data_IF_489408412330
#
_entry.id   IF_489408412330
#
_cell.length_a   1.000
_cell.length_b   1.000
_cell.length_c   1.000
_cell.angle_alpha   90.00
_cell.angle_beta   90.00
_cell.angle_gamma   90.00
#
_symmetry.space_group_name_H-M   'P 1'
#
loop_
_entity.id
_entity.type
_entity.pdbx_description
1 polymer ?
#
# COMPACT_ATOMS: atom_id res chain seq x y z
N UNK A 1 -13.50 10.17 25.39
CA UNK A 1 -12.25 9.98 24.15
C UNK A 1 -11.95 8.16 23.70
N UNK A 2 -11.27 7.92 23.32
CA UNK A 2 -11.60 6.51 22.83
C UNK A 2 -10.51 5.61 23.98
N UNK A 3 -11.07 4.64 24.44
CA UNK A 3 -10.17 4.05 25.47
C UNK A 3 -8.83 3.71 25.04
N UNK A 4 -8.42 3.21 24.30
CA UNK A 4 -7.59 2.97 23.24
C UNK A 4 -6.39 4.05 23.34
N UNK A 5 -6.78 5.14 22.87
CA UNK A 5 -6.05 6.38 22.64
C UNK A 5 -5.70 6.59 24.16
N UNK A 6 -6.76 6.60 24.75
CA UNK A 6 -6.38 6.71 26.89
C UNK A 6 -4.83 5.82 27.13
N UNK A 7 -5.21 4.95 26.43
CA UNK A 7 -3.86 4.07 27.65
C UNK A 7 -3.12 4.07 26.99
N UNK A 8 -2.90 4.66 25.46
CA UNK A 8 -1.56 4.88 25.14
C UNK A 8 -1.13 5.74 25.84
N UNK A 9 -1.90 6.90 25.79
CA UNK A 9 -1.51 7.89 26.45
C UNK A 9 -0.82 7.98 27.99
N UNK A 10 -1.77 7.04 28.90
CA UNK A 10 -1.39 6.58 29.90
C UNK A 10 -0.19 6.10 30.21
N UNK A 11 0.07 5.21 29.26
CA UNK A 11 1.74 4.28 28.90
C UNK A 11 2.65 5.37 29.01
N UNK A 12 2.55 6.06 27.95
CA UNK A 12 3.69 7.06 27.61
C UNK A 12 4.04 8.57 28.09
N UNK A 13 2.63 8.36 29.14
CA UNK A 13 2.90 9.76 30.18
C UNK A 13 2.67 10.60 29.48
N UNK A 14 1.95 10.93 28.18
CA UNK A 14 1.89 12.22 27.27
C UNK A 14 0.38 12.75 27.87
N UNK A 15 0.17 14.30 28.12
CA UNK A 15 -0.89 14.94 28.00
C UNK A 15 -1.33 15.96 27.26
N UNK A 16 -2.20 15.38 25.84
CA UNK A 16 -2.63 16.27 24.55
C UNK A 16 -3.52 17.11 25.12
N UNK A 17 -2.75 18.57 24.78
CA UNK A 17 -4.03 19.93 24.78
C UNK A 17 -5.15 19.78 23.95
N UNK A 18 -5.02 19.08 22.81
CA UNK A 18 -5.65 18.54 21.53
C UNK A 18 -5.86 16.95 21.01
N UNK A 19 -7.22 16.80 20.70
CA UNK A 19 -6.84 15.33 19.91
C UNK A 19 -7.98 15.64 18.19
N UNK A 20 -7.24 15.08 17.73
CA UNK A 20 -7.91 14.79 16.24
C UNK A 20 -7.84 13.46 15.87
N UNK A 21 -9.53 13.36 15.73
CA UNK A 21 -9.61 11.61 14.95
C UNK A 21 -9.66 11.43 13.79
N UNK A 22 -8.49 10.65 12.85
CA UNK A 22 -8.50 11.11 11.34
C UNK A 22 -9.38 9.50 10.73
N UNK A 23 -9.04 8.49 12.03
CA UNK A 23 -10.11 7.62 11.35
C UNK A 23 -10.40 6.15 12.28
N UNK A 24 -11.51 5.60 11.75
CA UNK A 24 -11.82 4.11 12.32
C UNK A 24 -11.93 3.49 11.08
N UNK A 25 -10.97 2.64 10.93
CA UNK A 25 -10.68 1.93 9.71
C UNK A 25 -10.81 0.19 10.90
N UNK A 26 -11.42 -0.85 9.88
CA UNK A 26 -11.47 -1.72 10.42
C UNK A 26 -10.22 -2.58 10.81
N UNK A 27 -9.03 -1.99 10.58
CA UNK A 27 -7.91 -2.42 11.17
C UNK A 27 -7.11 -1.71 11.88
N UNK A 28 -6.93 -0.36 11.78
CA UNK A 28 -6.09 0.49 12.56
C UNK A 28 -7.17 1.49 13.47
N UNK A 29 -6.66 2.20 14.69
CA UNK A 29 -7.03 3.42 14.85
C UNK A 29 -6.13 4.78 14.47
N UNK A 30 -6.33 6.20 14.37
CA UNK A 30 -5.06 6.78 13.53
C UNK A 30 -5.98 8.30 14.32
N UNK A 31 -4.77 8.70 15.35
CA UNK A 31 -5.04 10.19 15.81
C UNK A 31 -4.29 11.24 15.50
N UNK A 32 -4.24 12.28 15.78
CA UNK A 32 -3.48 13.47 15.91
C UNK A 32 -3.68 14.06 16.86
N UNK A 33 -2.00 14.49 17.95
CA UNK A 33 -2.28 14.37 19.36
C UNK A 33 -1.28 15.78 19.25
N UNK A 34 -1.65 16.70 19.62
CA UNK A 34 -1.31 18.09 20.02
C UNK A 34 -0.13 18.60 21.18
N UNK A 35 1.02 18.34 21.41
CA UNK A 35 1.91 18.88 22.43
C UNK A 35 2.45 20.46 22.17
N UNK A 36 1.74 21.40 23.33
CA UNK A 36 2.02 22.80 23.25
C UNK A 36 1.82 23.37 22.06
N UNK A 37 2.10 24.08 21.93
CA UNK A 37 1.01 25.54 20.82
C UNK A 37 1.42 25.38 19.24
N UNK A 38 2.12 24.47 19.05
CA UNK A 38 2.41 23.84 17.76
C UNK A 38 3.02 22.50 17.48
N UNK A 39 2.96 21.20 18.20
CA UNK A 39 3.80 20.15 17.95
C UNK A 39 2.58 19.29 17.51
N UNK A 40 2.55 18.91 16.79
CA UNK A 40 1.38 17.64 16.24
C UNK A 40 2.40 16.29 16.10
N UNK A 41 1.66 15.08 16.70
CA UNK A 41 2.17 14.20 16.91
C UNK A 41 0.92 12.82 16.05
N UNK A 42 1.42 12.09 15.66
CA UNK A 42 0.50 10.92 14.33
C UNK A 42 0.75 9.87 15.48
N UNK A 43 -0.45 9.35 15.84
CA UNK A 43 -0.76 8.05 16.83
C UNK A 43 -1.33 7.12 15.92
N UNK A 44 -1.09 5.72 15.60
CA UNK A 44 -1.07 4.87 15.63
C UNK A 44 -1.40 3.37 15.90
N UNK A 45 -2.72 2.82 16.33
CA UNK A 45 -3.20 2.03 16.96
C UNK A 45 -3.19 0.69 15.94
N UNK A 46 -2.59 0.11 16.02
CA UNK A 46 -2.71 -1.14 15.20
C UNK A 46 -3.15 -2.81 15.82
N UNK A 47 -4.73 -3.24 15.10
CA UNK A 47 -5.02 -4.23 15.74
C UNK A 47 -4.37 -5.48 15.12
N UNK A 48 -3.36 -5.68 14.65
CA UNK A 48 -2.42 -6.53 13.98
C UNK A 48 -1.05 -6.46 14.64
N UNK A 49 -0.51 -7.74 14.92
CA UNK A 49 1.24 -7.39 15.15
C UNK A 49 2.28 -7.45 14.36
N UNK A 50 1.19 -7.84 12.87
CA UNK A 50 2.13 -8.05 11.54
C UNK A 50 1.83 -7.00 11.22
N UNK A 51 0.86 -6.19 11.28
CA UNK A 51 0.72 -4.41 10.58
C UNK A 51 2.48 -3.94 11.42
N UNK A 52 1.68 -3.62 12.24
CA UNK A 52 2.65 -2.83 13.82
C UNK A 52 4.15 -3.00 12.87
N UNK A 53 4.79 -4.48 12.84
CA UNK A 53 6.20 -4.58 12.41
C UNK A 53 6.56 -4.22 11.04
N UNK A 54 5.82 -4.31 10.21
CA UNK A 54 5.90 -3.95 9.13
C UNK A 54 6.36 -2.43 8.88
N UNK A 55 4.73 -1.71 9.22
CA UNK A 55 5.12 -0.69 9.44
C UNK A 55 6.38 0.28 10.25
N UNK A 56 6.31 -0.26 11.65
CA UNK A 56 7.42 -0.09 11.95
C UNK A 56 8.69 -0.38 11.08
N UNK A 57 9.11 -0.97 10.83
CA UNK A 57 10.90 -1.48 10.09
C UNK A 57 10.77 -0.50 8.99
N UNK A 58 9.61 -0.45 8.18
CA UNK A 58 9.97 0.86 6.83
C UNK A 58 9.95 2.09 7.33
N UNK A 59 9.61 2.94 8.47
CA UNK A 59 9.37 4.05 9.16
C UNK A 59 11.04 4.37 9.89
N UNK A 60 11.17 3.20 10.69
CA UNK A 60 12.74 3.13 10.42
C UNK A 60 13.50 2.75 9.85
N UNK A 61 13.69 2.58 8.62
CA UNK A 61 14.16 2.23 7.26
C UNK A 61 14.64 3.39 6.52
N UNK A 62 13.32 4.24 6.66
CA UNK A 62 13.20 5.27 5.46
C UNK A 62 12.78 6.84 5.83
N UNK A 63 13.82 7.04 6.12
CA UNK A 63 14.23 8.71 6.55
C UNK A 63 12.66 9.08 6.30
N UNK A 64 12.64 9.81 4.79
CA UNK A 64 11.59 10.41 4.42
C UNK A 64 9.82 9.95 5.55
N UNK A 65 9.54 9.03 6.31
CA UNK A 65 8.47 8.55 7.12
C UNK A 65 8.80 9.47 8.38
N UNK A 66 9.66 9.78 8.64
CA UNK A 66 10.15 10.46 10.12
C UNK A 66 10.44 9.76 11.12
N UNK A 67 11.18 10.06 12.74
CA UNK A 67 11.42 9.31 13.65
C UNK A 67 10.29 8.52 14.38
N UNK A 68 10.43 7.11 14.74
CA UNK A 68 9.35 6.44 15.75
C UNK A 68 9.91 7.22 16.95
N UNK A 69 8.83 7.49 17.77
CA UNK A 69 9.23 8.25 19.26
C UNK A 69 8.72 7.33 20.44
N UNK A 70 7.55 6.89 19.81
CA UNK A 70 6.91 5.53 20.97
C UNK A 70 6.93 4.61 20.73
N UNK A 71 6.99 3.23 20.53
CA UNK A 71 5.90 2.32 20.07
C UNK A 71 6.30 1.03 21.02
N UNK A 72 5.30 0.34 20.81
CA UNK A 72 4.96 -0.53 22.26
C UNK A 72 4.03 -1.38 22.07
N UNK A 73 3.24 -2.52 22.41
CA UNK A 73 2.58 -3.33 22.64
C UNK A 73 1.44 -2.31 23.52
N UNK A 74 0.59 -2.66 23.27
CA UNK A 74 -0.73 -1.92 24.17
C UNK A 74 -1.42 -3.01 25.12
N UNK A 75 -1.83 -4.07 24.77
CA UNK A 75 -3.07 -4.83 24.89
C UNK A 75 -2.97 -6.06 24.29
N UNK A 76 -2.92 -7.25 25.19
CA UNK A 76 -3.29 -8.65 23.93
C UNK A 76 -2.91 -8.45 23.19
N UNK A 77 -2.89 -8.29 21.47
CA UNK A 77 -2.44 -8.45 20.11
C UNK A 77 -2.50 -6.84 19.35
N UNK A 78 -2.79 -5.77 19.99
CA UNK A 78 -2.76 -4.50 19.90
C UNK A 78 -1.23 -3.86 19.95
N UNK A 79 -1.33 -3.06 19.23
CA UNK A 79 0.24 -2.46 19.26
C UNK A 79 -0.24 -0.80 19.13
N UNK A 80 1.18 0.18 19.02
CA UNK A 80 0.98 1.39 19.00
C UNK A 80 2.27 2.18 18.61
N UNK A 81 2.01 3.50 17.62
CA UNK A 81 3.39 3.89 17.13
C UNK A 81 2.71 5.26 17.26
N UNK A 82 3.76 6.08 17.61
CA UNK A 82 4.12 7.41 17.87
C UNK A 82 5.03 8.05 16.91
N UNK A 83 4.99 8.87 16.62
CA UNK A 83 5.69 9.70 15.35
C UNK A 83 5.30 11.16 15.46
N UNK A 84 5.85 12.10 14.79
CA UNK A 84 5.57 13.82 14.31
C UNK A 84 4.50 13.49 12.97
N UNK A 85 3.57 14.39 13.24
CA UNK A 85 2.49 14.47 12.31
C UNK A 85 2.82 14.80 11.53
N UNK A 86 3.25 14.09 9.70
CA UNK A 86 3.57 15.00 8.68
C UNK A 86 2.32 16.32 8.45
N UNK A 87 2.51 17.27 8.45
CA UNK A 87 1.27 18.30 8.30
C UNK A 87 1.59 18.45 6.76
N UNK A 88 0.64 18.55 6.04
CA UNK A 88 0.30 18.64 4.71
C UNK A 88 -1.50 18.15 4.62
N UNK A 89 -1.56 18.54 3.00
CA UNK A 89 -2.72 17.85 2.90
C UNK A 89 -2.53 16.10 2.00
N UNK A 90 -3.65 15.44 2.43
CA UNK A 90 -4.02 14.05 1.59
C UNK A 90 -4.03 14.31 0.08
N UNK A 91 -3.19 14.14 -0.86
CA UNK A 91 -3.32 14.20 -2.98
C UNK A 91 -4.38 14.11 -2.85
N UNK A 92 -5.01 14.98 -3.26
CA UNK A 92 -6.67 14.64 -3.90
C UNK A 92 -6.42 14.54 -5.62
N UNK A 93 -7.36 13.91 -6.73
CA UNK A 93 -7.38 14.26 -7.82
C UNK A 93 -7.09 15.51 -9.00
N UNK A 94 -7.41 15.68 -8.65
CA UNK A 94 -7.72 17.17 -8.92
C UNK A 94 -6.17 18.35 -8.72
N UNK A 95 -5.30 17.75 -7.96
CA UNK A 95 -3.97 18.31 -7.70
C UNK A 95 -3.27 17.53 -8.29
N UNK A 96 -3.21 16.80 -9.78
CA UNK A 96 -2.13 16.11 -10.04
C UNK A 96 -2.26 16.53 -11.50
N UNK A 97 -1.36 17.07 -11.52
CA UNK A 97 -0.59 17.33 -12.68
C UNK A 97 0.54 16.29 -13.64
N UNK A 98 1.13 16.64 -14.51
CA UNK A 98 2.32 15.92 -15.28
C UNK A 98 3.29 16.14 -13.97
N UNK A 99 4.21 17.27 -13.85
CA UNK A 99 5.11 17.65 -12.51
C UNK A 99 4.91 16.80 -11.03
N UNK A 100 3.39 16.89 -11.06
CA UNK A 100 3.35 16.40 -9.51
C UNK A 100 3.42 14.60 -9.80
N UNK A 101 2.70 14.17 -11.14
CA UNK A 101 2.63 12.69 -11.32
C UNK A 101 4.41 12.50 -11.47
N UNK A 102 5.18 13.17 -12.08
CA UNK A 102 6.70 12.94 -12.22
C UNK A 102 7.23 12.71 -10.86
N UNK A 103 7.28 13.42 -10.16
CA UNK A 103 7.40 13.66 -8.31
C UNK A 103 6.67 11.85 -7.68
N UNK A 104 5.45 11.49 -7.90
CA UNK A 104 5.15 10.70 -7.81
C UNK A 104 6.18 9.35 -8.13
N UNK A 105 6.42 8.94 -9.62
CA UNK A 105 6.66 8.76 -10.09
C UNK A 105 8.24 8.27 -9.34
N UNK A 106 9.27 8.99 -9.39
CA UNK A 106 10.52 9.61 -8.24
C UNK A 106 10.40 8.70 -7.17
N UNK A 107 9.32 9.59 -6.55
CA UNK A 107 9.27 8.79 -5.04
C UNK A 107 9.20 7.62 -4.74
N UNK A 108 8.21 6.89 -6.05
CA UNK A 108 8.32 5.61 -5.56
C UNK A 108 9.57 4.86 -6.01
N UNK A 109 10.46 5.29 -6.98
CA UNK A 109 11.05 4.93 -7.29
C UNK A 109 12.54 4.82 -6.62
N UNK A 110 12.79 6.07 -5.28
CA UNK A 110 13.31 6.05 -4.37
C UNK A 110 12.65 4.77 -3.16
N UNK A 111 11.52 4.71 -2.55
CA UNK A 111 11.25 3.96 -1.68
C UNK A 111 11.86 2.26 -2.28
N UNK A 112 11.64 1.79 -3.59
CA UNK A 112 12.20 1.00 -4.33
C UNK A 112 13.61 0.42 -3.81
N UNK A 113 14.34 1.87 -3.51
CA UNK A 113 15.51 1.46 -3.91
C UNK A 113 16.46 1.16 -2.26
N UNK A 114 14.88 1.34 -1.13
CA UNK A 114 16.03 1.22 -0.07
C UNK A 114 16.04 -0.31 0.52
N UNK A 115 17.33 -0.26 0.94
CA UNK A 115 18.18 -1.78 1.23
C UNK A 115 17.02 -1.95 2.75
N UNK A 116 16.64 -2.98 2.48
CA UNK A 116 15.85 -3.42 3.92
C UNK A 116 17.10 -4.48 4.68
N UNK A 117 16.65 -3.99 6.10
CA UNK A 117 17.51 -5.56 7.08
C UNK A 117 16.68 -7.29 6.35
N UNK A 118 17.59 -7.52 5.82
CA UNK A 118 16.91 -9.19 5.18
C UNK A 118 16.39 -9.97 6.43
N UNK A 119 16.81 -9.55 7.41
CA UNK A 119 16.17 -10.49 8.50
C UNK A 119 14.95 -9.79 9.35
N UNK A 120 14.30 -8.73 9.10
CA UNK A 120 13.65 -7.91 9.67
C UNK A 120 12.18 -8.11 8.65
N UNK A 121 12.21 -7.94 7.38
CA UNK A 121 10.75 -8.06 6.82
C UNK A 121 11.17 -9.13 6.15
N UNK A 122 9.92 -10.43 6.39
CA UNK A 122 9.87 -11.58 5.76
C UNK A 122 9.61 -10.88 4.26
N UNK A 123 10.64 -11.70 3.39
CA UNK A 123 10.26 -11.95 2.02
C UNK A 123 9.22 -13.21 1.82
N UNK A 124 8.25 -11.89 0.57
CA UNK A 124 7.42 -12.82 0.08
C UNK A 124 7.23 -12.93 -1.29
N UNK A 125 7.09 -14.45 -1.90
CA UNK A 125 7.40 -14.82 -3.64
C UNK A 125 5.75 -14.52 -3.66
N UNK A 126 5.87 -13.88 -5.33
CA UNK A 126 4.69 -13.75 -5.78
C UNK A 126 3.56 -14.37 -5.90
N UNK A 127 3.86 -16.04 -6.12
CA UNK A 127 2.94 -17.35 -5.66
C UNK A 127 2.27 -17.16 -4.36
N UNK A 128 3.14 -17.29 -3.70
CA UNK A 128 2.60 -17.37 -2.13
C UNK A 128 1.85 -16.35 -1.72
N UNK A 129 1.82 -15.41 -2.13
CA UNK A 129 1.09 -14.20 -1.89
C UNK A 129 -0.42 -14.71 -2.90
N UNK A 130 -0.22 -14.87 -4.36
CA UNK A 130 -1.41 -15.64 -5.01
C UNK A 130 -2.32 -16.44 -4.30
N UNK A 131 -1.84 -17.22 -3.90
CA UNK A 131 -2.44 -18.95 -3.59
C UNK A 131 -3.42 -18.51 -2.49
N UNK A 132 -2.61 -17.77 -1.44
CA UNK A 132 -3.36 -17.27 -0.40
C UNK A 132 -4.73 -16.39 -0.67
N UNK A 133 -4.54 -15.39 -1.62
CA UNK A 133 -5.15 -14.94 -1.96
C UNK A 133 -6.28 -15.47 -2.51
N UNK A 134 -5.89 -16.23 -3.58
CA UNK A 134 -6.79 -17.27 -4.20
C UNK A 134 -7.84 -18.04 -4.00
N UNK A 135 -7.20 -18.99 -2.66
CA UNK A 135 -7.70 -19.80 -1.37
C UNK A 135 -9.04 -18.99 -0.83
N UNK A 136 -8.55 -17.80 -0.33
CA UNK A 136 -10.15 -17.15 0.14
C UNK A 136 -10.61 -16.13 -1.01
N UNK A 137 -10.65 -16.49 -1.74
CA UNK A 137 -11.44 -15.72 -3.27
C UNK A 137 -12.20 -16.92 -4.29
N UNK A 138 -11.95 -17.98 -4.00
CA UNK A 138 -12.82 -19.26 -4.97
C UNK A 138 -14.15 -19.32 -4.64
N UNK A 139 -14.34 -18.64 -3.74
CA UNK A 139 -16.14 -18.47 -3.56
C UNK A 139 -16.85 -17.50 -4.55
N UNK A 140 -16.07 -16.64 -5.17
CA UNK A 140 -16.28 -15.82 -6.09
C UNK A 140 -16.87 -16.15 -7.91
N UNK A 141 -16.39 -17.52 -7.95
CA UNK A 141 -16.48 -17.75 -9.14
C UNK A 141 -16.61 -19.32 -8.93
N UNK A 142 -17.02 -19.91 -10.69
CA UNK A 142 -17.42 -21.40 -10.30
C UNK A 142 -15.98 -22.14 -10.44
N UNK A 143 -15.98 -23.56 -10.46
CA UNK A 143 -14.84 -24.25 -10.18
C UNK A 143 -13.66 -24.13 -11.19
N UNK A 144 -14.99 -24.51 -12.53
CA UNK A 144 -13.91 -24.15 -14.00
C UNK A 144 -13.52 -22.78 -14.27
N UNK A 145 -13.71 -21.74 -13.57
CA UNK A 145 -13.12 -20.70 -13.49
C UNK A 145 -11.91 -20.40 -12.89
N UNK A 146 -12.13 -20.97 -11.80
CA UNK A 146 -10.88 -21.38 -10.67
C UNK A 146 -9.88 -22.06 -11.05
N UNK A 147 -10.19 -23.07 -11.75
CA UNK A 147 -9.05 -24.14 -12.31
C UNK A 147 -8.41 -22.93 -13.79
N UNK A 148 -9.48 -22.67 -14.77
CA UNK A 148 -8.73 -21.19 -15.70
C UNK A 148 -7.40 -20.23 -14.94
N UNK A 149 -7.95 -20.48 -14.08
CA UNK A 149 -7.21 -18.75 -13.31
C UNK A 149 -5.91 -19.21 -12.51
N UNK A 150 -6.19 -20.36 -12.22
CA UNK A 150 -4.71 -20.88 -11.75
C UNK A 150 -3.77 -21.36 -12.64
N UNK A 151 -4.12 -22.22 -13.97
CA UNK A 151 -3.68 -22.37 -14.72
C UNK A 151 -2.92 -21.36 -15.76
N UNK A 152 -3.65 -20.31 -16.17
CA UNK A 152 -3.27 -18.63 -16.47
C UNK A 152 -2.40 -18.22 -15.37
N UNK A 153 -2.63 -18.36 -14.18
CA UNK A 153 -1.39 -17.73 -13.50
C UNK A 153 -0.03 -18.18 -13.35
N UNK A 154 0.29 -19.80 -13.03
CA UNK A 154 1.11 -20.24 -13.36
C UNK A 154 2.18 -20.35 -15.04
N UNK A 155 1.33 -20.01 -15.76
CA UNK A 155 1.76 -19.85 -17.28
C UNK A 155 2.12 -18.47 -17.17
N UNK A 156 1.42 -17.67 -16.51
CA UNK A 156 2.11 -16.03 -16.80
C UNK A 156 3.23 -15.91 -15.61
N UNK A 157 3.23 -16.17 -14.89
CA UNK A 157 4.11 -15.91 -13.14
C UNK A 157 5.68 -16.61 -13.59
N UNK A 158 5.73 -17.96 -14.81
CA UNK A 158 7.00 -17.93 -15.37
C UNK A 158 7.22 -17.36 -16.20
N UNK A 159 6.49 -16.21 -16.87
CA UNK A 159 6.78 -15.22 -17.90
C UNK A 159 7.42 -13.93 -16.97
N UNK A 160 6.88 -13.64 -15.99
CA UNK A 160 6.48 -12.23 -15.77
C UNK A 160 7.34 -12.31 -14.60
N UNK A 161 7.46 -13.08 -13.23
CA UNK A 161 8.09 -12.68 -11.82
C UNK A 161 9.46 -12.07 -12.46
N UNK A 162 9.57 -11.03 -11.16
CA UNK A 162 11.22 -10.59 -11.72
C UNK A 162 11.95 -11.54 -10.80
N UNK A 163 13.20 -11.95 -10.75
CA UNK A 163 14.20 -12.26 -10.12
C UNK A 163 14.91 -11.34 -8.87
N UNK A 164 14.65 -9.83 -8.84
CA UNK A 164 15.05 -9.10 -8.16
C UNK A 164 13.86 -8.93 -7.01
N UNK A 165 13.87 -9.01 -5.81
CA UNK A 165 12.72 -8.53 -5.09
C UNK A 165 13.38 -6.94 -4.34
N UNK A 166 12.53 -6.01 -3.78
CA UNK A 166 12.57 -4.31 -3.12
C UNK A 166 10.91 -4.76 -2.24
N UNK A 167 11.19 -3.73 -1.38
CA UNK A 167 10.44 -3.13 -0.29
C UNK A 167 9.36 -2.74 -1.19
N UNK A 168 8.16 -3.27 -0.81
CA UNK A 168 7.17 -2.74 -1.79
C UNK A 168 5.89 -2.38 -0.65
N UNK A 169 4.85 -1.35 -1.55
CA UNK A 169 4.11 -0.98 -0.25
C UNK A 169 3.47 -1.62 -0.05
N UNK A 170 2.98 -1.91 -1.35
CA UNK A 170 1.09 -2.99 -1.27
C UNK A 170 -0.42 -2.26 -1.60
N UNK A 171 0.39 -0.78 -1.10
CA UNK A 171 -0.78 0.33 -1.36
C UNK A 171 -0.57 1.37 -1.30
N UNK A 172 0.36 1.45 -2.71
CA UNK A 172 0.72 2.50 -3.35
C UNK A 172 -0.38 3.61 -4.52
N UNK A 173 -0.75 4.37 -4.00
CA UNK A 173 -2.06 4.94 -4.49
C UNK A 173 -1.64 6.33 -4.07
N UNK A 174 -2.89 7.43 -5.07
CA UNK A 174 -2.92 8.78 -4.55
C UNK A 174 -3.25 9.65 -2.69
N UNK A 175 -4.31 8.25 -2.54
CA UNK A 175 -4.58 8.70 -0.99
C UNK A 175 -3.89 8.56 -0.50
N UNK A 176 -2.92 7.31 0.19
CA UNK A 176 -1.44 7.25 1.05
C UNK A 176 -0.31 8.45 0.56
N UNK A 177 -0.75 9.69 -0.31
CA UNK A 177 0.32 10.27 -0.12
C UNK A 177 -0.11 12.02 0.30
N UNK A 178 0.72 12.41 1.12
CA UNK A 178 0.42 13.71 1.77
C UNK A 178 1.24 14.74 0.81
N UNK A 179 1.00 15.75 0.24
CA UNK A 179 1.49 17.07 -0.05
C UNK A 179 1.88 18.12 0.80
N UNK A 180 3.19 18.82 1.05
CA UNK A 180 3.20 20.31 1.74
C UNK A 180 3.79 20.99 0.81
N UNK A 181 4.28 22.40 2.30
CA UNK A 181 5.31 22.85 1.53
C UNK A 181 6.64 22.24 1.00
N UNK A 182 7.17 21.16 2.03
CA UNK A 182 8.66 20.43 1.38
C UNK A 182 8.24 19.25 0.20
N UNK A 183 7.50 18.82 -0.41
CA UNK A 183 6.72 18.37 -1.30
C UNK A 183 5.53 17.00 -1.11
N UNK A 184 6.47 15.64 -1.86
CA UNK A 184 5.42 14.45 -1.54
C UNK A 184 5.77 13.54 -0.38
N UNK A 185 5.07 13.38 0.52
CA UNK A 185 5.02 11.89 1.51
C UNK A 185 4.85 10.87 1.54
N UNK A 186 5.36 9.42 1.39
CA UNK A 186 4.60 8.76 1.27
C UNK A 186 3.93 8.15 3.09
N UNK A 187 2.58 7.54 3.19
CA UNK A 187 2.53 7.21 4.11
C UNK A 187 1.89 5.45 4.13
N UNK A 188 1.37 5.14 5.31
CA UNK A 188 0.64 3.76 5.41
C UNK A 188 1.40 2.48 5.37
N UNK A 189 2.69 2.51 6.07
CA UNK A 189 3.04 1.21 5.28
C UNK A 189 3.11 0.15 6.15
N UNK A 190 1.73 -0.26 6.46
CA UNK A 190 1.59 -1.49 6.65
C UNK A 190 1.10 -2.71 6.47
N UNK A 191 0.89 -2.68 5.02
CA UNK A 191 0.82 -3.42 4.42
C UNK A 191 2.35 -3.54 3.33
N UNK A 192 3.90 -2.98 3.62
CA UNK A 192 4.69 -3.37 2.82
C UNK A 192 5.23 -4.20 2.74
N UNK A 193 5.94 -5.36 1.83
CA UNK A 193 6.44 -6.38 2.13
C UNK A 193 7.82 -6.37 0.85
N UNK A 194 8.93 -7.15 1.51
CA UNK A 194 9.84 -7.58 0.46
C UNK A 194 9.40 -8.40 -0.71
N UNK A 195 9.09 -7.97 -1.74
CA UNK A 195 8.48 -8.57 -2.89
C UNK A 195 8.63 -8.23 -4.67
N UNK A 196 8.00 -8.20 -5.04
CA UNK A 196 7.95 -7.73 -6.34
C UNK A 196 7.46 -6.63 -6.63
N UNK A 197 7.85 -5.59 -7.28
CA UNK A 197 7.78 -3.88 -7.28
C UNK A 197 6.87 -3.80 -8.00
N UNK A 198 6.23 -4.56 -9.08
CA UNK A 198 5.10 -3.99 -9.82
C UNK A 198 3.82 -4.41 -9.10
N UNK A 199 3.62 -4.55 -8.24
CA UNK A 199 2.52 -4.43 -7.14
C UNK A 199 1.93 -3.31 -6.92
N UNK A 200 3.16 -2.35 -6.93
CA UNK A 200 2.81 -0.89 -6.23
C UNK A 200 2.39 0.16 -7.53
N UNK A 201 2.75 -0.58 -8.85
CA UNK A 201 2.23 0.11 -10.31
C UNK A 201 0.77 -0.05 -10.01
N UNK A 202 -0.19 -1.53 -9.99
CA UNK A 202 -1.64 -1.44 -10.05
C UNK A 202 -2.66 -0.27 -9.50
N UNK A 203 -2.72 0.12 -8.40
CA UNK A 203 -3.27 1.14 -8.36
C UNK A 203 -3.09 2.55 -8.66
N UNK A 204 -1.92 3.06 -8.68
CA UNK A 204 -1.64 4.21 -9.11
C UNK A 204 -1.77 4.15 -11.10
N UNK A 205 -1.50 3.07 -11.44
CA UNK A 205 -1.47 3.17 -12.75
C UNK A 205 -2.95 3.53 -13.22
N UNK A 206 -3.78 2.95 -12.68
CA UNK A 206 -5.34 2.89 -12.81
C UNK A 206 -6.00 4.24 -12.52
N UNK A 207 -5.53 5.04 -11.25
CA UNK A 207 -5.72 6.15 -11.05
C UNK A 207 -5.36 7.30 -11.98
N UNK A 208 -3.81 7.54 -11.98
CA UNK A 208 -3.40 7.92 -13.04
C UNK A 208 -3.89 8.19 -14.81
N UNK A 209 -4.34 7.00 -15.09
CA UNK A 209 -4.76 6.74 -16.68
C UNK A 209 -6.13 7.02 -16.17
N UNK A 210 -7.15 7.21 -15.40
CA UNK A 210 -7.81 7.35 -15.27
C UNK A 210 -8.22 9.19 -15.34
N UNK A 211 -7.09 9.88 -15.09
CA UNK A 211 -6.97 11.47 -15.39
C UNK A 211 -6.44 11.95 -16.20
N UNK A 212 -5.52 11.35 -17.13
CA UNK A 212 -5.00 11.23 -18.11
C UNK A 212 -3.65 10.82 -18.71
N UNK A 213 -3.44 10.06 -19.84
CA UNK A 213 -2.45 9.00 -20.07
C UNK A 213 -1.12 9.81 -20.22
N UNK A 214 -1.00 11.23 -20.25
CA UNK A 214 -0.20 11.99 -19.85
C UNK A 214 0.85 11.96 -18.41
N UNK A 215 -0.31 11.81 -17.28
CA UNK A 215 -0.16 11.74 -16.36
C UNK A 215 0.54 10.25 -15.67
N UNK A 216 0.31 9.28 -16.82
CA UNK A 216 0.89 7.99 -16.12
C UNK A 216 2.10 7.68 -17.54
N UNK A 217 1.94 8.78 -18.26
CA UNK A 217 3.79 8.77 -19.08
C UNK A 217 4.93 9.75 -18.16
N UNK A 218 4.42 10.63 -17.25
CA UNK A 218 4.91 11.67 -16.28
C UNK A 218 5.55 10.85 -15.20
N UNK A 219 4.65 9.73 -14.72
CA UNK A 219 5.25 9.12 -13.74
C UNK A 219 5.87 8.20 -13.73
N UNK A 220 5.65 7.56 -15.20
CA UNK A 220 7.11 6.54 -16.31
C UNK A 220 8.12 7.50 -16.25
N UNK A 221 7.88 8.40 -16.38
CA UNK A 221 9.70 9.11 -16.37
C UNK A 221 10.46 9.47 -14.84
N UNK A 222 9.36 10.02 -14.31
CA UNK A 222 9.74 10.31 -12.84
C UNK A 222 10.44 9.07 -12.06
N UNK A 223 9.78 7.35 -12.19
CA UNK A 223 10.21 6.50 -12.03
C UNK A 223 11.14 5.77 -12.20
N UNK A 224 11.64 5.80 -13.73
CA UNK A 224 12.81 5.65 -14.83
C UNK A 224 13.55 6.35 -14.90
N UNK A 225 13.81 7.61 -13.51
CA UNK A 225 14.87 8.08 -13.66
C UNK A 225 15.64 7.69 -12.17
N UNK A 226 14.89 6.32 -11.54
CA UNK A 226 15.75 6.02 -10.01
C UNK A 226 15.81 4.16 -10.86
N UNK A 227 15.13 3.90 -11.07
CA UNK A 227 15.02 2.32 -11.54
C UNK A 227 15.48 2.15 -13.46
N UNK A 228 16.31 2.03 -13.46
CA UNK A 228 16.43 1.33 -15.13
C UNK A 228 15.10 0.58 -15.32
N UNK A 229 14.24 0.87 -15.99
CA UNK A 229 12.97 0.14 -16.17
C UNK A 229 12.22 1.28 -17.21
N UNK A 230 11.62 0.39 -18.31
CA UNK A 230 10.65 1.16 -19.46
C UNK A 230 9.28 0.87 -18.89
N UNK A 231 8.81 1.70 -18.37
CA UNK A 231 6.97 1.20 -18.06
C UNK A 231 6.27 1.65 -19.09
N UNK A 232 6.12 2.59 -20.05
CA UNK A 232 5.61 2.27 -21.65
C UNK A 232 5.67 0.92 -21.89
N UNK A 233 6.84 0.47 -22.18
CA UNK A 233 7.37 -0.83 -23.07
C UNK A 233 6.24 -1.77 -22.82
N UNK A 234 6.08 -2.11 -24.23
CA UNK A 234 4.32 -3.15 -23.62
C UNK A 234 4.87 -4.26 -23.59
N UNK A 235 5.93 -4.89 -22.89
CA UNK A 235 6.11 -6.19 -22.41
C UNK A 235 6.10 -5.78 -21.37
N UNK A 236 6.78 -5.06 -20.48
CA UNK A 236 6.48 -4.48 -19.34
C UNK A 236 5.02 -3.95 -18.80
N UNK A 237 4.39 -3.46 -20.04
CA UNK A 237 2.54 -3.05 -19.19
C UNK A 237 1.59 -4.65 -19.41
N UNK A 238 2.66 -5.33 -20.09
CA UNK A 238 1.31 -6.95 -19.86
C UNK A 238 2.07 -7.77 -18.30
N UNK A 239 3.78 -6.99 -18.22
CA UNK A 239 3.74 -7.76 -16.93
C UNK A 239 3.00 -7.06 -15.64
N UNK A 240 3.07 -5.63 -15.73
CA UNK A 240 1.88 -4.81 -14.46
C UNK A 240 0.38 -5.37 -15.09
N UNK A 241 -0.07 -5.74 -15.98
CA UNK A 241 -1.34 -6.22 -16.34
C UNK A 241 -1.63 -8.25 -15.64
N UNK A 242 -0.39 -8.66 -15.37
CA UNK A 242 -0.57 -9.65 -14.86
C UNK A 242 0.03 -9.49 -12.92
N UNK A 243 0.33 -8.78 -12.68
CA UNK A 243 0.04 -8.01 -11.33
C UNK A 243 -0.77 -7.21 -10.46
N UNK A 244 -1.84 -6.67 -11.81
CA UNK A 244 -2.98 -6.30 -12.00
C UNK A 244 -4.43 -7.40 -11.80
N UNK A 245 -4.06 -8.48 -12.29
CA UNK A 245 -4.83 -9.13 -12.30
C UNK A 245 -4.71 -10.15 -10.86
N UNK A 246 -3.89 -10.61 -10.60
CA UNK A 246 -3.13 -11.14 -9.23
C UNK A 246 -3.68 -10.28 -8.02
N UNK A 247 -3.56 -8.57 -8.21
CA UNK A 247 -3.92 -8.05 -7.25
C UNK A 247 -5.67 -7.96 -6.85
N UNK A 248 -6.26 -8.33 -8.34
CA UNK A 248 -7.73 -8.74 -8.37
C UNK A 248 -8.54 -9.60 -7.43
N UNK A 249 -7.43 -10.77 -7.65
CA UNK A 249 -7.66 -11.84 -6.94
C UNK A 249 -7.91 -11.44 -5.41
N UNK A 250 -6.64 -10.38 -4.72
CA UNK A 250 -6.09 -10.00 -3.37
C UNK A 250 -7.29 -8.89 -3.02
N UNK A 251 -7.96 -8.40 -4.16
CA UNK A 251 -8.90 -7.29 -3.61
C UNK A 251 -10.21 -8.68 -3.42
N UNK A 252 -10.41 -9.31 -3.93
CA UNK A 252 -11.39 -10.24 -3.98
C UNK A 252 -11.21 -11.12 -2.14
N UNK A 253 -10.37 -11.75 -2.11
CA UNK A 253 -9.72 -12.37 -1.05
C UNK A 253 -9.94 -10.98 0.09
N UNK A 254 -9.70 -10.10 0.13
CA UNK A 254 -10.06 -9.05 1.15
C UNK A 254 -11.47 -8.58 1.35
N UNK A 255 -12.79 -8.72 0.01
CA UNK A 255 -13.89 -8.95 0.58
C UNK A 255 -14.81 -10.67 1.05
N UNK A 256 -13.89 -11.42 0.83
CA UNK A 256 -14.62 -12.71 1.26
C UNK A 256 -14.94 -12.54 2.69
N UNK A 257 -14.06 -12.10 3.66
CA UNK A 257 -14.37 -11.63 5.13
C UNK A 257 -15.50 -10.68 5.29
N UNK A 258 -15.55 -10.05 4.40
CA UNK A 258 -16.26 -8.08 4.83
C UNK A 258 -17.03 -7.61 4.52
N UNK A 259 -17.12 -7.43 2.99
CA UNK A 259 -17.85 -6.90 1.67
C UNK A 259 -19.26 -7.55 1.41
N UNK A 260 -20.04 -6.76 1.42
CA UNK A 260 -21.49 -7.11 0.34
C UNK A 260 -21.34 -7.74 -0.59
N UNK A 261 -21.80 -8.64 -0.94
CA UNK A 261 -21.27 -9.63 -2.06
C UNK A 261 -21.46 -8.85 -3.31
N UNK A 262 -21.80 -7.74 -3.68
CA UNK A 262 -23.02 -6.53 -4.88
C UNK A 262 -22.53 -5.96 -5.09
N UNK A 263 -21.32 -5.08 -3.88
CA UNK A 263 -20.32 -4.37 -4.35
C UNK A 263 -19.55 -3.73 -5.03
N UNK A 264 -19.51 -2.59 -6.04
CA UNK A 264 -19.27 -1.65 -6.86
C UNK A 264 -17.58 -2.64 -6.78
N UNK A 265 -17.16 -3.01 -5.57
CA UNK A 265 -15.57 -3.25 -5.55
C UNK A 265 -15.44 -4.68 -6.18
N UNK A 266 -16.29 -5.55 -5.41
CA UNK A 266 -16.63 -7.08 -5.99
C UNK A 266 -16.67 -6.92 -7.43
N UNK A 267 -17.57 -6.13 -8.26
CA UNK A 267 -17.87 -6.78 -9.26
C UNK A 267 -16.32 -5.64 -10.29
N UNK A 268 -15.70 -4.58 -10.00
CA UNK A 268 -14.57 -4.45 -10.74
C UNK A 268 -13.50 -5.22 -10.44
N UNK A 269 -13.62 -5.75 -8.95
CA UNK A 269 -12.43 -7.03 -8.97
C UNK A 269 -12.60 -8.26 -9.93
N UNK A 270 -14.04 -8.54 -10.01
CA UNK A 270 -13.87 -9.69 -10.74
C UNK A 270 -13.81 -9.07 -12.20
N UNK A 271 -14.27 -8.13 -12.62
CA UNK A 271 -14.11 -7.66 -14.06
C UNK A 271 -12.77 -7.53 -14.67
N UNK A 272 -11.91 -7.10 -13.36
CA UNK A 272 -10.57 -7.37 -14.08
C UNK A 272 -9.74 -8.48 -13.96
N UNK A 273 -10.11 -9.47 -12.82
CA UNK A 273 -9.70 -10.47 -13.38
C UNK A 273 -10.13 -11.76 -14.26
N UNK A 274 -11.52 -11.18 -14.67
CA UNK A 274 -12.01 -12.45 -16.00
C UNK A 274 -11.32 -11.40 -17.01
N UNK A 275 -11.07 -10.18 -17.21
CA UNK A 275 -10.49 -9.97 -18.57
C UNK A 275 -8.98 -10.50 -18.95
N UNK A 276 -8.41 -10.23 -17.69
CA UNK A 276 -7.00 -11.37 -17.89
C UNK A 276 -7.49 -13.07 -18.32
N UNK A 277 -8.29 -13.53 -18.05
CA UNK A 277 -8.69 -14.91 -18.37
C UNK A 277 -8.92 -15.11 -20.45
N UNK A 278 -9.65 -13.88 -20.53
CA UNK A 278 -9.84 -13.62 -22.21
C UNK A 278 -8.99 -12.92 -23.37
N UNK A 279 -7.47 -12.62 -22.32
CA UNK A 279 -6.55 -12.20 -23.19
C UNK A 279 -6.11 -13.13 -23.71
N UNK A 280 -6.63 -14.15 -24.38
CA UNK A 280 -5.99 -15.53 -25.10
C UNK A 280 -6.58 -15.87 -26.43
#
# INVERSE_FOLDING_TARGET
MNDKLSLVLEITNIHPQKVIHFSDNFAEDAFGIQLGDSEWYFVKIFNSGKNYRRERIVTESFEEAGPVLYAGKLHADRYFMIRPLIVGTPLQSSGIDEKTSYELGYMLGKFHTISMPKNKIVEQSVDSIFYRWFENSQQFFTQAINDRLIQKFDASFTKYKNDSLAITHMDFRIGNVIKNINGLHLIDFGSAKYTDNFFDFVKIRKELKTLSLKNWVAFSHGYNKVIDIDLINPEVQKKIDFFQFAHGIGGLSFSSRNVEENSQFIKQNKKTVLAFLDES
#
